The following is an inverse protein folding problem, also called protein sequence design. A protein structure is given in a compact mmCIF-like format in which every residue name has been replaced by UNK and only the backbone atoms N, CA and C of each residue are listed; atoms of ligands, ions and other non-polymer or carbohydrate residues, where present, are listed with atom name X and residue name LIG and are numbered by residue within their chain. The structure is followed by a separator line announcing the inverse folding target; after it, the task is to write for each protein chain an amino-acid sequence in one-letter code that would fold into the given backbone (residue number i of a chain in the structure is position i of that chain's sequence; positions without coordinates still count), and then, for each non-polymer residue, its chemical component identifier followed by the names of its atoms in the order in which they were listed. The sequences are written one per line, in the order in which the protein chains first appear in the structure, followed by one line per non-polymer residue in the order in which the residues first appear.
data_IF_546050259013
#
_entry.id   IF_546050259013
#
_cell.length_a   1.000
_cell.length_b   1.000
_cell.length_c   1.000
_cell.angle_alpha   90.00
_cell.angle_beta   90.00
_cell.angle_gamma   90.00
#
_symmetry.space_group_name_H-M   'P 1'
#
loop_
_entity.id
_entity.type
_entity.pdbx_description
1 polymer ?
#
# COMPACT_ATOMS: atom_id res chain seq x y z
N UNK A 1 8.55 -3.84 -7.15
CA UNK A 1 9.10 -4.51 -6.45
C UNK A 1 9.38 -5.90 -6.33
N UNK A 2 10.52 -6.47 -5.84
CA UNK A 2 10.25 -7.97 -5.79
C UNK A 2 10.23 -8.73 -4.27
N UNK A 3 9.46 -8.44 -3.70
CA UNK A 3 9.95 -9.83 -2.34
C UNK A 3 9.72 -11.09 -1.74
N UNK A 4 10.61 -11.41 -1.45
CA UNK A 4 10.45 -13.10 -1.57
C UNK A 4 9.75 -13.34 -0.81
N UNK A 5 9.23 -12.96 0.23
CA UNK A 5 8.01 -13.80 1.04
C UNK A 5 6.43 -12.93 0.50
N UNK A 6 6.71 -12.39 -0.82
CA UNK A 6 5.62 -12.13 -1.46
C UNK A 6 4.15 -13.32 -1.00
N UNK A 7 2.96 -12.85 -0.38
CA UNK A 7 2.22 -13.94 -0.65
C UNK A 7 1.54 -13.61 -1.94
N UNK A 8 1.56 -12.63 -2.67
CA UNK A 8 0.66 -12.34 -4.18
C UNK A 8 1.28 -13.25 -4.82
N UNK A 9 2.94 -13.26 -5.33
CA UNK A 9 3.23 -14.18 -6.09
C UNK A 9 3.54 -15.63 -5.88
N UNK A 10 3.84 -16.03 -4.77
CA UNK A 10 3.61 -17.33 -4.49
C UNK A 10 2.01 -17.94 -5.07
N UNK A 11 0.72 -17.14 -4.85
CA UNK A 11 -0.56 -17.30 -5.19
C UNK A 11 -0.90 -16.52 -6.50
N UNK A 12 -0.05 -16.56 -7.22
CA UNK A 12 -0.11 -16.10 -8.65
C UNK A 12 1.04 -17.28 -9.26
N UNK A 13 1.80 -17.76 -9.02
CA UNK A 13 2.44 -19.14 -9.60
C UNK A 13 1.54 -20.21 -9.53
N UNK A 14 0.08 -20.35 -8.34
CA UNK A 14 -0.49 -21.17 -8.44
C UNK A 14 -1.73 -21.66 -8.66
N UNK A 15 -1.97 -20.27 -10.14
CA UNK A 15 -3.34 -19.79 -10.38
C UNK A 15 -3.03 -20.22 -11.82
N UNK A 16 -3.84 -21.14 -12.92
CA UNK A 16 -4.04 -21.14 -13.71
C UNK A 16 -3.92 -19.52 -15.36
N UNK A 17 -4.19 -18.92 -13.98
CA UNK A 17 -3.64 -17.15 -15.08
C UNK A 17 -3.05 -16.80 -14.00
N UNK A 18 -2.09 -16.20 -13.83
CA UNK A 18 -1.46 -15.64 -13.33
C UNK A 18 -1.63 -14.02 -12.50
N UNK A 19 -2.11 -13.46 -13.50
CA UNK A 19 -2.67 -11.85 -13.42
C UNK A 19 -3.59 -11.48 -14.34
N UNK A 20 -4.92 -10.90 -14.51
CA UNK A 20 -5.53 -10.42 -15.02
C UNK A 20 -5.63 -9.24 -15.78
N UNK A 21 -4.20 -8.69 -15.46
CA UNK A 21 -3.49 -7.00 -15.59
C UNK A 21 -4.64 -6.03 -14.60
N UNK A 22 -4.03 -4.97 -14.95
CA UNK A 22 -4.74 -3.40 -14.05
C UNK A 22 -6.38 -3.70 -14.75
N UNK A 23 -7.51 -2.89 -13.75
CA UNK A 23 -8.39 -2.84 -13.97
C UNK A 23 -8.74 -1.89 -14.85
N UNK A 24 -10.04 -2.42 -15.49
CA UNK A 24 -10.44 -0.78 -16.60
C UNK A 24 -11.11 -0.10 -15.98
N UNK A 25 -11.03 1.27 -16.78
CA UNK A 25 -12.06 2.03 -15.68
C UNK A 25 -13.67 2.02 -16.72
N UNK A 26 -13.70 0.99 -17.16
CA UNK A 26 -14.87 0.39 -17.16
C UNK A 26 -15.58 -0.45 -16.12
N UNK A 27 -14.59 -1.16 -16.33
CA UNK A 27 -14.71 -1.92 -14.80
C UNK A 27 -14.80 -1.27 -13.35
N UNK A 28 -13.54 -0.38 -13.41
CA UNK A 28 -14.34 0.77 -11.70
C UNK A 28 -15.36 1.41 -12.14
N UNK A 29 -16.13 1.97 -13.23
CA UNK A 29 -17.04 3.00 -13.09
C UNK A 29 -18.25 1.38 -12.67
N UNK A 30 -18.42 0.10 -13.22
CA UNK A 30 -19.52 -1.00 -12.41
C UNK A 30 -19.02 -0.57 -11.12
N UNK A 31 -17.96 -0.76 -10.73
CA UNK A 31 -17.98 -1.52 -9.39
C UNK A 31 -18.35 0.13 -8.70
N UNK A 32 -17.64 0.89 -8.65
CA UNK A 32 -18.50 1.99 -8.37
C UNK A 32 -19.81 2.55 -7.94
N UNK A 33 -20.54 2.21 -9.11
CA UNK A 33 -21.57 2.71 -9.20
C UNK A 33 -22.54 1.03 -8.45
N UNK A 34 -21.85 -0.33 -8.20
CA UNK A 34 -22.14 -0.67 -7.13
C UNK A 34 -22.14 -0.98 -6.01
N UNK A 35 -20.87 -0.05 -5.45
CA UNK A 35 -20.58 0.11 -4.20
C UNK A 35 -21.52 1.33 -3.61
N UNK A 36 -22.09 2.57 -3.91
CA UNK A 36 -23.31 3.20 -3.97
C UNK A 36 -24.60 2.40 -3.89
N UNK A 37 -24.71 1.70 -4.73
CA UNK A 37 -26.50 0.79 -4.96
C UNK A 37 -26.13 0.53 -3.24
N UNK A 38 -25.54 -0.35 -2.63
CA UNK A 38 -25.50 -0.86 -1.35
C UNK A 38 -24.82 -0.05 -0.28
N UNK A 39 -23.96 0.78 -0.38
CA UNK A 39 -23.64 1.89 0.40
C UNK A 39 -24.77 2.97 1.19
N UNK A 40 -24.96 2.72 2.34
CA UNK A 40 -25.80 3.41 3.28
C UNK A 40 -25.63 4.60 4.33
N UNK A 41 -24.67 4.62 4.83
CA UNK A 41 -24.05 5.75 5.97
C UNK A 41 -22.74 5.71 5.21
N UNK A 42 -21.62 5.37 5.48
CA UNK A 42 -20.49 4.85 5.26
C UNK A 42 -20.09 4.10 4.72
N UNK A 43 -18.61 3.86 4.05
CA UNK A 43 -17.90 2.70 3.28
C UNK A 43 -16.29 3.31 3.19
N UNK A 44 -15.95 2.21 3.30
CA UNK A 44 -14.21 2.29 2.89
C UNK A 44 -13.84 1.26 2.05
N UNK A 45 -13.17 2.16 0.94
CA UNK A 45 -12.53 1.80 -0.11
C UNK A 45 -10.90 1.49 -0.45
N UNK A 46 -10.79 0.25 -0.25
CA UNK A 46 -9.30 -0.31 0.41
C UNK A 46 -8.61 -0.79 -1.33
N UNK A 47 -7.18 -0.40 -1.23
CA UNK A 47 -6.79 -0.89 -2.72
C UNK A 47 -5.73 -1.31 -1.97
N UNK A 48 -5.62 -2.72 -2.29
CA UNK A 48 -4.71 -3.71 -2.12
C UNK A 48 -3.99 -4.98 -3.46
N UNK A 49 -3.48 -5.56 -3.54
CA UNK A 49 -2.70 -6.74 -3.68
C UNK A 49 -1.95 -6.45 -5.36
N UNK A 50 -0.81 -7.29 -5.04
CA UNK A 50 0.01 -6.69 -6.24
C UNK A 50 0.65 -5.82 -6.00
N UNK A 51 0.95 -4.49 -6.64
CA UNK A 51 1.50 -3.05 -6.30
C UNK A 51 0.26 -1.92 -6.78
N UNK A 52 -0.56 -1.47 -6.32
CA UNK A 52 -2.33 -1.20 -6.73
C UNK A 52 -1.63 0.38 -7.64
N UNK A 53 -0.12 1.17 -6.93
CA UNK A 53 0.22 2.32 -8.04
C UNK A 53 0.43 2.03 -9.17
N UNK A 54 0.45 1.00 -9.55
CA UNK A 54 0.70 0.53 -10.82
C UNK A 54 -0.58 0.80 -12.11
N UNK A 55 -1.51 0.82 -11.56
CA UNK A 55 -2.65 1.12 -12.24
C UNK A 55 -2.50 2.55 -12.72
N UNK A 56 -1.32 3.51 -12.03
CA UNK A 56 -1.11 5.18 -12.35
C UNK A 56 -2.01 6.32 -11.31
N UNK A 57 -1.93 7.02 -11.44
CA UNK A 57 -2.61 8.22 -10.56
C UNK A 57 -3.84 8.56 -10.87
N UNK A 58 -3.84 8.60 -12.82
CA UNK A 58 -4.88 8.63 -13.52
C UNK A 58 -6.32 7.78 -12.97
N UNK A 59 -5.85 6.13 -12.72
CA UNK A 59 -6.94 5.56 -11.99
C UNK A 59 -7.84 5.83 -11.28
N UNK A 60 -6.79 6.26 -9.91
CA UNK A 60 -7.58 7.00 -8.69
C UNK A 60 -7.92 8.75 -8.54
N UNK A 61 -7.70 9.43 -9.69
CA UNK A 61 -8.42 10.33 -10.59
C UNK A 61 -9.79 10.23 -10.48
N UNK A 62 -10.09 9.12 -11.40
CA UNK A 62 -11.70 8.65 -11.84
C UNK A 62 -12.02 7.72 -10.81
N UNK A 63 -11.56 6.75 -9.89
CA UNK A 63 -12.84 6.65 -9.15
C UNK A 63 -12.93 7.71 -8.20
N UNK A 64 -12.17 9.52 -7.58
CA UNK A 64 -13.11 10.08 -7.11
C UNK A 64 -13.59 11.01 -8.05
N UNK A 65 -13.68 10.61 -9.26
CA UNK A 65 -15.23 11.25 -10.29
C UNK A 65 -15.76 10.19 -10.05
N UNK A 66 -15.58 8.90 -10.55
CA UNK A 66 -16.65 8.12 -10.22
C UNK A 66 -17.80 8.20 -9.04
N UNK A 67 -16.90 8.14 -7.29
CA UNK A 67 -17.37 8.50 -6.08
C UNK A 67 -18.60 9.72 -6.29
N UNK A 68 -18.00 10.97 -6.82
CA UNK A 68 -18.89 12.20 -7.13
C UNK A 68 -20.18 11.93 -7.93
N UNK A 69 -19.94 11.22 -9.04
CA UNK A 69 -20.64 10.38 -10.03
C UNK A 69 -22.27 9.82 -9.20
N UNK A 70 -22.06 8.83 -8.72
CA UNK A 70 -22.48 7.47 -8.17
C UNK A 70 -23.21 7.97 -6.68
N UNK A 71 -22.52 8.69 -5.51
CA UNK A 71 -22.88 9.06 -4.17
C UNK A 71 -23.85 10.22 -3.95
N UNK A 72 -25.06 9.90 -4.26
CA UNK A 72 -26.13 10.21 -4.80
C UNK A 72 -26.87 10.48 -3.36
N UNK A 73 -26.46 9.65 -2.42
CA UNK A 73 -26.90 9.54 -1.01
C UNK A 73 -25.82 10.54 0.15
N UNK A 74 -24.67 11.07 -0.25
CA UNK A 74 -23.89 11.61 0.23
C UNK A 74 -23.32 10.51 1.61
N UNK A 75 -22.80 9.55 1.55
CA UNK A 75 -22.44 8.18 1.97
C UNK A 75 -20.94 8.95 2.14
N UNK A 76 -20.61 8.72 3.86
CA UNK A 76 -19.36 8.88 4.15
C UNK A 76 -17.95 8.10 3.29
N UNK A 77 -17.34 8.11 2.74
CA UNK A 77 -16.19 7.57 2.09
C UNK A 77 -15.10 7.84 2.33
N UNK A 78 -14.01 6.32 3.05
CA UNK A 78 -12.82 6.91 3.73
C UNK A 78 -11.98 6.02 2.15
N UNK A 79 -10.47 6.36 2.21
CA UNK A 79 -9.99 5.61 0.96
C UNK A 79 -8.55 5.16 2.01
N UNK A 80 -8.31 4.00 1.41
CA UNK A 80 -7.27 3.83 1.97
C UNK A 80 -6.37 2.51 0.65
N UNK A 81 -4.89 2.83 0.88
CA UNK A 81 -4.62 2.32 -0.08
C UNK A 81 -2.92 1.60 0.66
N UNK A 82 -2.92 0.29 0.10
CA UNK A 82 -1.50 -0.67 1.06
C UNK A 82 -0.74 -0.38 -0.23
N UNK A 83 0.82 -0.29 -0.14
CA UNK A 83 1.73 0.10 -1.19
C UNK A 83 2.87 -0.54 -0.81
N UNK A 84 4.02 -0.59 -1.40
CA UNK A 84 5.17 -0.80 -1.58
C UNK A 84 6.14 0.47 -1.52
N UNK A 85 5.53 1.84 -1.68
CA UNK A 85 6.16 2.90 -1.75
C UNK A 85 6.90 3.63 -2.93
N UNK A 86 7.34 2.69 -3.70
CA UNK A 86 8.60 2.67 -4.42
C UNK A 86 8.58 3.60 -5.36
N UNK A 87 7.12 4.07 -5.81
CA UNK A 87 6.72 4.61 -7.36
C UNK A 87 6.29 5.71 -6.70
N UNK A 88 6.20 6.15 -5.59
CA UNK A 88 5.23 7.67 -5.15
C UNK A 88 6.38 8.41 -5.28
N UNK A 89 5.75 9.63 -5.80
CA UNK A 89 6.50 11.41 -5.95
C UNK A 89 5.54 12.24 -5.08
N UNK A 90 5.80 13.21 -5.51
CA UNK A 90 5.30 14.59 -4.96
C UNK A 90 3.58 14.82 -5.61
N UNK A 91 3.58 14.37 -6.76
CA UNK A 91 1.83 14.58 -7.51
C UNK A 91 1.39 12.79 -6.90
N UNK A 92 1.56 11.98 -6.42
CA UNK A 92 0.88 11.14 -5.35
C UNK A 92 0.70 11.58 -4.01
N UNK A 93 1.93 12.36 -3.41
CA UNK A 93 1.44 13.04 -2.08
C UNK A 93 0.53 14.11 -1.88
N UNK A 94 0.17 14.80 -2.96
CA UNK A 94 -0.47 15.91 -3.15
C UNK A 94 -1.62 15.11 -3.17
N UNK A 95 -2.05 14.58 -4.23
CA UNK A 95 -3.35 14.08 -4.63
C UNK A 95 -3.86 12.84 -3.34
N UNK A 96 -2.85 12.47 -2.62
CA UNK A 96 -3.82 11.67 -0.93
C UNK A 96 -3.74 12.58 -0.07
N UNK A 97 -3.13 13.91 0.16
CA UNK A 97 -3.49 14.73 0.37
C UNK A 97 -4.84 15.32 0.59
N UNK A 98 -5.19 15.54 -0.25
CA UNK A 98 -6.21 16.33 -1.16
C UNK A 98 -7.36 15.64 -0.91
N UNK A 99 -7.49 14.20 -1.02
CA UNK A 99 -8.68 13.20 -1.10
C UNK A 99 -8.14 12.59 0.37
N UNK A 100 -7.69 12.96 1.06
CA UNK A 100 -7.17 12.38 2.50
C UNK A 100 -7.54 10.40 2.62
N UNK A 101 -6.61 10.18 1.92
CA UNK A 101 -6.32 8.66 2.00
C UNK A 101 -5.35 8.25 2.96
N UNK A 102 -5.82 7.13 3.71
CA UNK A 102 -4.49 6.08 4.90
C UNK A 102 -3.64 5.60 3.68
N UNK A 103 -2.46 5.72 4.13
CA UNK A 103 -1.52 5.12 3.46
C UNK A 103 -1.30 3.59 4.43
N UNK A 104 -0.86 2.70 3.91
CA UNK A 104 -0.38 1.43 4.29
C UNK A 104 0.88 1.09 3.42
N UNK A 105 2.25 2.17 4.39
CA UNK A 105 3.73 1.92 3.82
C UNK A 105 4.45 0.73 4.69
N UNK A 106 4.62 -0.11 3.15
CA UNK A 106 5.33 -1.69 3.21
C UNK A 106 6.78 -1.03 3.67
N UNK A 107 7.14 -1.79 4.98
CA UNK A 107 8.75 -1.18 5.39
C UNK A 107 9.31 -2.40 6.39
N UNK A 108 10.02 -2.60 6.48
CA UNK A 108 10.39 -3.96 7.48
C UNK A 108 11.75 -3.09 8.46
N UNK A 109 11.52 -1.98 8.87
CA UNK A 109 12.22 -1.46 9.68
C UNK A 109 13.63 -0.84 10.11
N UNK A 110 14.72 -1.89 9.65
CA UNK A 110 16.11 -1.37 9.38
C UNK A 110 16.75 -1.99 8.37
N UNK A 111 17.71 -1.27 7.62
CA UNK A 111 18.28 -1.47 6.01
C UNK A 111 18.52 -3.06 6.16
N UNK A 112 19.06 -3.59 6.86
CA UNK A 112 19.54 -4.52 6.85
C UNK A 112 18.39 -5.63 6.99
N UNK A 113 16.90 -5.70 7.59
CA UNK A 113 16.17 -6.91 7.57
C UNK A 113 15.38 -6.42 6.07
N UNK A 114 14.76 -4.95 5.72
CA UNK A 114 14.59 -4.34 4.54
C UNK A 114 14.97 -4.87 3.16
N UNK A 115 16.55 -4.54 3.17
CA UNK A 115 17.07 -4.62 1.80
C UNK A 115 17.20 -6.55 1.77
N UNK A 116 17.15 -7.15 2.84
CA UNK A 116 17.32 -8.72 2.94
C UNK A 116 16.33 -9.38 1.64
N UNK A 117 15.24 -8.57 1.83
CA UNK A 117 14.01 -9.29 1.08
C UNK A 117 13.26 -8.49 -0.25
N UNK A 118 13.42 -7.03 0.37
CA UNK A 118 12.18 -5.99 -0.28
C UNK A 118 13.60 -5.19 -1.74
N UNK A 119 13.32 -6.05 -3.03
CA UNK A 119 14.26 -5.56 -3.56
C UNK A 119 13.39 -4.76 -4.80
N UNK A 120 14.06 -4.06 -5.44
CA UNK A 120 13.81 -3.29 -6.61
C UNK A 120 13.14 -4.52 -7.80
N UNK A 121 12.87 -4.30 -9.42
CA UNK A 121 13.11 -5.38 -10.29
C UNK A 121 14.60 -5.91 -10.76
N UNK A 122 15.57 -4.94 -10.61
CA UNK A 122 17.29 -4.84 -10.98
C UNK A 122 17.74 -5.69 -9.92
N UNK A 123 16.99 -5.81 -8.57
CA UNK A 123 17.86 -6.39 -7.64
C UNK A 123 18.61 -5.59 -6.36
N UNK A 124 18.10 -4.25 -6.79
CA UNK A 124 18.62 -3.63 -6.12
C UNK A 124 18.04 -3.20 -4.82
N UNK A 125 18.73 -2.55 -3.91
CA UNK A 125 18.30 -2.17 -2.29
C UNK A 125 17.10 -0.62 -2.25
N UNK A 126 16.45 -1.21 -1.43
CA UNK A 126 15.11 -0.02 -1.57
C UNK A 126 14.86 0.55 -0.53
N UNK A 127 15.27 0.55 0.65
CA UNK A 127 15.73 1.07 2.29
C UNK A 127 14.89 2.48 2.03
N UNK A 128 16.39 2.96 1.69
CA UNK A 128 16.43 4.47 1.65
C UNK A 128 15.14 5.45 0.73
N UNK A 129 15.23 4.30 -0.22
CA UNK A 129 14.28 4.73 -1.43
C UNK A 129 12.26 4.94 -0.64
N UNK A 130 12.46 4.05 0.08
CA UNK A 130 10.67 3.91 0.88
C UNK A 130 11.06 4.75 2.14
N UNK A 131 12.49 5.27 2.46
CA UNK A 131 12.28 6.27 3.87
C UNK A 131 11.85 7.79 3.01
N UNK A 132 12.49 7.81 2.35
CA UNK A 132 12.31 8.70 0.88
C UNK A 132 10.88 9.41 1.17
N UNK A 133 9.97 8.33 0.77
CA UNK A 133 8.34 8.15 0.61
C UNK A 133 8.05 8.41 1.94
N UNK A 134 8.29 7.90 3.01
CA UNK A 134 7.85 8.02 4.23
C UNK A 134 7.69 9.43 4.58
N UNK A 135 9.25 10.31 4.39
CA UNK A 135 9.26 11.47 4.64
C UNK A 135 8.44 12.12 3.37
N UNK A 136 7.94 12.15 2.40
CA UNK A 136 7.32 12.74 1.38
C UNK A 136 5.68 13.06 1.68
N UNK A 137 5.61 11.77 2.46
CA UNK A 137 4.27 11.69 3.04
C UNK A 137 3.94 12.74 3.92
N UNK A 138 4.46 12.47 4.94
CA UNK A 138 4.77 13.17 6.14
C UNK A 138 4.82 14.87 5.62
N UNK A 139 5.38 15.17 5.14
CA UNK A 139 5.74 16.98 4.82
C UNK A 139 4.74 16.85 3.81
N UNK A 140 3.84 16.51 3.21
CA UNK A 140 2.11 16.31 2.28
C UNK A 140 1.17 16.34 3.29
N UNK A 141 1.58 16.16 5.03
CA UNK A 141 0.16 16.05 5.78
C UNK A 141 -0.54 14.59 5.69
N UNK A 142 0.45 13.83 4.97
CA UNK A 142 -0.80 12.08 4.03
C UNK A 142 -0.72 11.57 5.53
N UNK A 143 -1.58 10.79 6.20
CA UNK A 143 -1.92 9.81 7.25
C UNK A 143 -1.42 8.45 6.70
N UNK A 144 -0.24 8.07 7.12
CA UNK A 144 0.15 6.28 7.24
C UNK A 144 0.14 5.92 8.01
N UNK A 145 0.27 4.32 7.95
CA UNK A 145 0.98 3.59 9.12
C UNK A 145 2.37 3.13 8.03
N UNK A 146 2.88 2.41 9.47
CA UNK A 146 3.77 1.45 8.41
C UNK A 146 3.54 -0.19 8.45
N UNK A 147 3.80 -0.59 7.54
CA UNK A 147 3.85 -2.60 7.92
C UNK A 147 4.93 -2.99 7.66
N UNK A 148 5.23 -4.01 8.62
CA UNK A 148 6.16 -4.85 8.79
C UNK A 148 6.39 -6.59 8.52
N UNK A 149 6.45 -6.85 7.69
CA UNK A 149 6.57 -8.09 7.53
C UNK A 149 7.50 -9.66 8.97
N UNK A 150 7.04 -10.08 9.67
CA UNK A 150 8.50 -10.43 10.89
C UNK A 150 7.83 -12.01 10.64
N UNK A 151 9.21 -12.38 10.13
CA UNK A 151 9.81 -13.86 9.93
C UNK A 151 10.83 -14.14 11.00
N UNK A 152 11.28 -15.33 10.57
CA UNK A 152 12.52 -15.88 11.27
C UNK A 152 13.60 -15.49 11.44
N UNK A 153 13.97 -14.18 10.57
CA UNK A 153 15.01 -13.46 10.86
C UNK A 153 15.02 -12.33 11.17
N UNK A 154 13.44 -11.57 11.03
CA UNK A 154 13.58 -10.19 11.60
C UNK A 154 12.88 -10.49 13.19
N UNK A 155 11.88 -11.53 13.68
CA UNK A 155 11.40 -11.36 14.96
C UNK A 155 12.48 -11.38 15.76
N UNK A 156 13.17 -12.28 15.58
CA UNK A 156 15.12 -11.43 16.60
C UNK A 156 15.35 -9.98 16.70
N UNK A 157 15.03 -9.36 15.70
CA UNK A 157 15.30 -7.85 15.70
C UNK A 157 14.17 -6.89 15.74
N UNK A 158 13.40 -7.27 16.30
CA UNK A 158 11.92 -6.53 16.34
C UNK A 158 11.66 -5.78 17.45
N UNK A 159 12.35 -5.16 18.52
CA UNK A 159 12.43 -4.59 19.27
C UNK A 159 13.80 -3.35 18.69
N UNK A 160 14.56 -3.67 17.93
CA UNK A 160 15.65 -2.69 17.02
C UNK A 160 14.66 -2.19 16.36
N UNK A 161 13.57 -2.67 15.50
CA UNK A 161 13.20 -2.10 14.49
C UNK A 161 11.82 -1.30 15.04
N UNK A 162 11.14 -2.00 16.08
CA UNK A 162 10.28 -0.78 16.88
C UNK A 162 11.31 0.66 17.59
N UNK A 163 12.21 0.34 18.09
CA UNK A 163 13.18 1.47 18.28
C UNK A 163 13.68 2.33 17.02
N UNK A 164 13.17 1.52 16.01
CA UNK A 164 13.72 2.80 14.70
C UNK A 164 12.60 3.31 14.46
N UNK A 165 11.63 3.04 14.54
CA UNK A 165 10.00 3.36 13.70
C UNK A 165 10.12 4.33 15.07
N UNK A 166 9.99 4.48 16.35
CA UNK A 166 10.37 5.69 17.06
C UNK A 166 10.75 6.64 16.83
N UNK A 167 12.45 6.30 16.66
CA UNK A 167 13.37 7.77 16.46
C UNK A 167 12.57 8.21 15.09
N UNK A 168 11.93 7.59 13.98
CA UNK A 168 12.11 7.97 12.38
C UNK A 168 9.98 8.72 12.98
N UNK A 169 9.99 8.15 14.14
CA UNK A 169 8.41 9.08 14.32
C UNK A 169 7.43 8.60 13.18
N UNK A 170 7.43 7.32 13.28
CA UNK A 170 6.14 6.64 12.32
C UNK A 170 5.37 6.13 13.96
N UNK A 171 4.40 6.53 14.27
CA UNK A 171 3.78 6.29 15.24
C UNK A 171 2.70 5.42 15.11
N UNK A 172 2.11 5.10 13.90
CA UNK A 172 1.52 3.70 13.67
C UNK A 172 1.94 2.72 13.03
N UNK A 173 2.11 1.27 13.74
CA UNK A 173 2.92 0.53 13.24
C UNK A 173 1.98 -1.19 13.44
N UNK A 174 2.12 -1.04 12.15
CA UNK A 174 1.61 -2.64 11.15
C UNK A 174 2.44 -4.04 11.56
N UNK A 175 2.28 -4.90 12.45
CA UNK A 175 3.23 -6.19 12.65
C UNK A 175 2.52 -7.48 11.83
N UNK A 176 2.74 -7.95 10.97
CA UNK A 176 2.39 -9.37 9.87
C UNK A 176 3.34 -10.16 10.39
N UNK A 177 3.03 -11.39 10.83
CA UNK A 177 3.13 -12.74 11.14
C UNK A 177 3.29 -13.74 9.61
N UNK A 178 4.23 -13.58 9.63
CA UNK A 178 5.05 -14.89 8.22
C UNK A 178 5.62 -15.83 8.78
N UNK A 179 4.84 -16.92 8.66
CA UNK A 179 5.24 -18.54 9.14
C UNK A 179 6.01 -19.18 8.54
N UNK A 180 5.78 -18.89 7.43
CA UNK A 180 6.65 -19.56 6.35
C UNK A 180 8.13 -19.64 6.34
N UNK A 181 9.09 -20.77 6.59
CA UNK A 181 10.73 -20.62 6.97
C UNK A 181 11.01 -20.06 5.49
N UNK A 182 11.28 -18.48 5.58
CA UNK A 182 11.78 -18.31 4.46
C UNK A 182 13.30 -19.12 4.32
N UNK A 183 13.63 -19.76 3.75
CA UNK A 183 15.55 -20.40 3.63
C UNK A 183 15.83 -19.64 3.49
#
# INVERSE_FOLDING_TARGET
MRCQYCFYADEMAKRSQASYGIMSIETLDHVMQEIFRFAEEACTIAFQGGEPTLAGLDFYRQCIRLEKKYNTKNVAVSYALQTNGYALDEEWFSFFAENHFLIGLSIDGIKAAHDAYRKDASGNDTYFRILETAQGLRQAGVDFNVLTVVNGRTAPKIRKIYEKYKKLGFDWQQYIACLDPVQ
#
